data_IF_261924529772
#
_entry.id   IF_261924529772
#
_cell.length_a   1.000
_cell.length_b   1.000
_cell.length_c   1.000
_cell.angle_alpha   90.00
_cell.angle_beta   90.00
_cell.angle_gamma   90.00
#
_symmetry.space_group_name_H-M   'P 1'
#
loop_
_entity.id
_entity.type
_entity.pdbx_description
1 polymer ?
#
# COMPACT_ATOMS: atom_id res chain seq x y z
N UNK A 1 -55.01 -15.91 0.95
CA UNK A 1 -54.76 -16.89 0.36
C UNK A 1 -52.94 -17.36 -0.13
N UNK A 2 -52.42 -18.14 0.08
CA UNK A 2 -51.45 -18.24 0.83
C UNK A 2 -49.80 -17.37 0.25
N UNK A 3 -49.48 -17.37 2.06
CA UNK A 3 -47.90 -16.49 1.91
C UNK A 3 -47.01 -17.57 1.32
N UNK A 4 -46.31 -17.01 0.30
CA UNK A 4 -44.87 -17.10 -0.19
C UNK A 4 -43.70 -17.60 0.48
N UNK A 5 -43.18 -18.22 1.45
CA UNK A 5 -41.85 -18.38 2.48
C UNK A 5 -40.64 -18.50 1.87
N UNK A 6 -40.22 -17.35 2.47
CA UNK A 6 -38.59 -17.54 2.70
C UNK A 6 -37.92 -18.71 2.78
N UNK A 7 -37.40 -19.59 2.37
CA UNK A 7 -36.39 -20.18 2.59
C UNK A 7 -35.05 -20.06 2.83
N UNK A 8 -34.83 -19.92 4.28
CA UNK A 8 -33.41 -19.68 4.41
C UNK A 8 -32.25 -20.27 3.90
N UNK A 9 -31.12 -19.91 3.66
CA UNK A 9 -29.51 -19.95 2.89
C UNK A 9 -28.76 -20.38 3.94
N UNK A 10 -28.30 -21.95 4.52
CA UNK A 10 -27.29 -22.02 4.85
C UNK A 10 -25.91 -21.80 4.96
N UNK A 11 -25.51 -21.65 6.05
CA UNK A 11 -23.90 -21.24 5.83
C UNK A 11 -22.87 -22.66 5.21
N UNK A 12 -21.81 -22.23 4.50
CA UNK A 12 -21.20 -23.28 4.28
C UNK A 12 -19.72 -24.04 5.19
N UNK A 13 -20.02 -25.09 5.36
CA UNK A 13 -19.43 -25.84 6.98
C UNK A 13 -18.02 -25.39 6.44
N UNK A 14 -17.13 -25.37 7.38
CA UNK A 14 -16.02 -25.18 7.81
C UNK A 14 -15.06 -26.35 7.90
N UNK A 15 -14.23 -26.98 6.63
CA UNK A 15 -13.79 -28.34 6.79
C UNK A 15 -11.87 -27.64 7.48
N UNK A 16 -11.91 -28.19 8.58
CA UNK A 16 -10.28 -27.51 9.03
C UNK A 16 -9.66 -28.88 8.30
N UNK A 17 -8.21 -29.16 7.53
CA UNK A 17 -7.55 -29.93 7.65
C UNK A 17 -6.13 -29.99 8.32
N UNK A 18 -5.47 -30.43 9.13
CA UNK A 18 -4.16 -30.49 9.95
C UNK A 18 -2.96 -31.22 9.51
N UNK A 19 -1.86 -30.50 8.93
CA UNK A 19 -0.82 -30.61 9.81
C UNK A 19 -0.22 -32.51 8.61
N UNK A 20 0.90 -32.11 7.53
CA UNK A 20 1.77 -33.29 7.82
C UNK A 20 3.38 -32.33 7.63
N UNK A 21 4.10 -32.51 7.92
CA UNK A 21 5.62 -31.72 8.06
C UNK A 21 6.51 -32.94 8.64
N UNK A 22 7.05 -34.10 7.51
CA UNK A 22 8.05 -34.73 7.33
C UNK A 22 9.40 -34.71 6.97
N UNK A 23 10.19 -34.67 7.60
CA UNK A 23 11.62 -34.72 7.38
C UNK A 23 12.43 -36.47 6.69
N UNK A 24 13.09 -36.25 6.45
CA UNK A 24 13.72 -37.14 6.14
C UNK A 24 15.56 -37.20 6.07
N UNK A 25 15.66 -38.13 6.65
CA UNK A 25 17.63 -37.76 6.99
C UNK A 25 18.71 -38.87 6.03
N UNK A 26 20.14 -37.94 5.95
CA UNK A 26 20.81 -38.82 5.92
C UNK A 26 20.92 -40.34 4.91
N UNK A 27 22.15 -40.30 4.28
CA UNK A 27 23.14 -41.73 4.15
C UNK A 27 24.34 -41.29 3.20
N UNK A 28 25.58 -41.38 4.38
CA UNK A 28 26.51 -42.15 4.69
C UNK A 28 27.49 -42.58 3.58
N UNK A 29 28.84 -42.08 4.05
CA UNK A 29 30.09 -43.04 3.78
C UNK A 29 30.91 -42.23 4.10
N UNK A 30 31.66 -43.28 5.20
CA UNK A 30 32.67 -44.34 5.34
C UNK A 30 34.26 -43.53 4.58
N UNK A 31 35.29 -43.44 5.41
CA UNK A 31 35.59 -44.37 6.62
C UNK A 31 37.38 -43.87 6.68
N UNK A 32 37.59 -43.24 7.47
CA UNK A 32 38.88 -44.02 8.62
C UNK A 32 40.18 -43.72 8.53
N UNK A 33 41.04 -43.74 9.77
CA UNK A 33 42.30 -43.93 9.42
C UNK A 33 43.22 -42.93 9.96
N UNK A 34 44.15 -41.98 10.65
CA UNK A 34 45.08 -42.89 11.62
C UNK A 34 45.39 -41.75 12.51
N UNK A 35 45.12 -42.25 13.96
CA UNK A 35 45.89 -41.40 15.05
C UNK A 35 47.15 -42.19 15.66
N UNK A 36 48.38 -41.61 15.27
CA UNK A 36 49.46 -42.19 15.95
C UNK A 36 50.81 -40.79 16.09
N UNK A 37 50.92 -40.10 17.07
CA UNK A 37 51.63 -39.30 17.85
C UNK A 37 52.87 -39.33 17.35
N UNK A 38 54.18 -37.88 17.04
CA UNK A 38 55.02 -37.88 17.22
C UNK A 38 55.42 -36.82 18.37
N UNK A 39 55.74 -36.64 19.50
CA UNK A 39 56.47 -35.50 20.14
C UNK A 39 57.98 -35.07 19.20
N UNK A 40 58.01 -33.92 18.93
CA UNK A 40 59.54 -33.38 18.86
C UNK A 40 59.36 -31.86 19.15
N UNK A 41 60.05 -31.47 20.24
CA UNK A 41 60.30 -30.28 21.13
C UNK A 41 61.32 -29.21 19.84
N UNK A 42 61.01 -28.01 19.62
CA UNK A 42 61.53 -27.58 18.92
C UNK A 42 61.06 -25.86 19.51
N UNK A 43 61.61 -25.81 20.74
CA UNK A 43 61.42 -24.23 21.39
C UNK A 43 62.26 -22.93 20.06
N UNK A 44 61.61 -21.96 19.62
CA UNK A 44 62.32 -20.96 19.50
C UNK A 44 62.31 -19.67 20.13
N UNK A 45 62.55 -19.07 20.85
CA UNK A 45 62.78 -17.91 21.60
C UNK A 45 62.15 -16.94 21.13
N UNK A 46 62.15 -15.70 22.09
CA UNK A 46 62.32 -14.28 21.92
C UNK A 46 61.14 -13.45 21.36
N UNK A 47 60.44 -12.41 21.35
CA UNK A 47 61.17 -11.60 22.29
C UNK A 47 59.54 -10.79 22.68
N UNK A 48 59.50 -10.51 23.82
CA UNK A 48 58.08 -8.99 24.03
C UNK A 48 59.08 -7.59 23.86
N UNK A 49 58.15 -6.77 23.48
CA UNK A 49 58.32 -5.39 23.60
C UNK A 49 56.53 -4.69 22.74
N UNK A 50 55.79 -3.86 24.30
CA UNK A 50 55.20 -3.65 24.47
C UNK A 50 56.22 -2.07 24.50
N UNK A 51 55.46 -0.71 24.26
CA UNK A 51 55.49 0.50 24.15
C UNK A 51 55.09 1.45 22.78
N UNK A 52 53.57 2.01 23.03
CA UNK A 52 53.28 3.51 23.54
C UNK A 52 53.17 4.19 22.69
N UNK A 53 53.06 4.79 21.93
CA UNK A 53 52.50 6.26 21.91
C UNK A 53 51.82 6.58 20.39
N UNK A 54 50.75 6.88 21.11
CA UNK A 54 49.87 8.19 21.15
C UNK A 54 49.36 9.03 19.96
N UNK A 55 48.41 9.40 19.55
CA UNK A 55 47.62 10.36 18.84
C UNK A 55 46.15 9.94 18.78
N UNK A 56 45.40 9.65 19.94
CA UNK A 56 43.52 9.77 20.08
C UNK A 56 43.00 10.89 19.35
N UNK A 57 43.21 11.39 18.49
CA UNK A 57 42.54 12.84 18.25
C UNK A 57 41.08 12.32 18.10
N UNK A 58 40.29 12.41 19.34
CA UNK A 58 38.93 12.30 19.44
C UNK A 58 38.26 13.87 18.47
N UNK A 59 38.22 13.51 17.33
CA UNK A 59 37.30 14.48 16.80
C UNK A 59 35.93 14.02 17.40
N UNK A 60 35.61 15.19 18.12
CA UNK A 60 34.14 15.38 18.76
C UNK A 60 33.33 15.92 17.06
N UNK A 61 32.70 15.11 16.64
CA UNK A 61 31.74 15.57 15.07
C UNK A 61 30.82 15.80 15.96
N UNK A 62 30.61 17.09 16.10
CA UNK A 62 29.12 17.65 16.22
C UNK A 62 28.25 17.31 15.15
N UNK A 63 27.32 16.32 14.90
CA UNK A 63 26.55 15.76 13.73
C UNK A 63 25.66 17.15 14.08
N UNK A 64 25.53 18.06 13.02
CA UNK A 64 24.51 19.27 13.42
C UNK A 64 23.17 18.27 12.39
N UNK A 65 22.53 17.85 12.85
CA UNK A 65 21.42 16.89 12.44
C UNK A 65 20.35 18.30 11.84
N UNK A 66 20.51 18.31 10.98
CA UNK A 66 19.25 19.61 9.97
C UNK A 66 18.41 18.77 9.29
N UNK A 67 17.40 18.70 10.58
CA UNK A 67 15.79 18.70 10.44
C UNK A 67 15.41 19.43 9.38
N UNK A 68 15.71 18.53 8.08
CA UNK A 68 14.57 18.99 6.64
C UNK A 68 12.94 19.28 7.67
N UNK A 69 12.56 20.54 7.11
CA UNK A 69 11.45 20.73 7.00
C UNK A 69 10.38 19.82 6.32
N UNK A 70 9.75 19.09 7.10
CA UNK A 70 8.74 18.89 6.48
C UNK A 70 8.05 19.42 5.60
N UNK A 71 8.10 19.14 4.05
CA UNK A 71 7.47 19.81 3.23
C UNK A 71 6.15 19.75 3.53
N UNK A 72 5.41 21.32 3.28
CA UNK A 72 3.93 21.44 3.62
C UNK A 72 3.65 21.01 2.55
N UNK A 73 2.84 19.52 2.84
CA UNK A 73 2.15 19.14 1.62
C UNK A 73 1.40 20.10 1.50
N UNK A 74 1.69 20.35 -0.68
CA UNK A 74 1.08 21.30 -1.42
C UNK A 74 -0.53 21.07 -1.00
N UNK A 75 -1.53 22.17 -1.12
CA UNK A 75 -2.93 21.67 -1.29
C UNK A 75 -3.25 21.65 -3.03
N UNK A 76 -3.87 20.23 -2.93
CA UNK A 76 -4.25 19.96 -3.80
C UNK A 76 -5.83 20.85 -4.29
N UNK A 77 -5.97 21.08 -5.55
CA UNK A 77 -6.79 21.79 -5.61
C UNK A 77 -8.12 21.10 -7.14
N UNK A 78 -9.05 21.00 -6.54
CA UNK A 78 -10.06 20.12 -7.60
C UNK A 78 -9.93 20.69 -9.00
N UNK A 79 -10.26 21.46 -9.25
CA UNK A 79 -10.32 22.60 -10.42
C UNK A 79 -9.26 21.91 -10.89
N UNK A 80 -7.76 22.25 -10.81
CA UNK A 80 -6.50 22.22 -11.30
C UNK A 80 -5.95 20.43 -11.71
N UNK A 81 -6.51 19.67 -10.35
CA UNK A 81 -5.62 18.67 -10.02
C UNK A 81 -6.25 17.66 -10.03
N UNK A 82 -7.59 17.20 -9.51
CA UNK A 82 -8.15 16.54 -9.45
C UNK A 82 -9.68 16.17 -10.74
N UNK A 83 -10.16 17.28 -11.15
CA UNK A 83 -10.89 17.43 -12.31
C UNK A 83 -10.42 16.99 -13.45
N UNK A 84 -8.95 17.36 -14.48
CA UNK A 84 -8.69 16.88 -15.79
C UNK A 84 -8.91 14.85 -15.48
N UNK A 85 -8.49 14.26 -14.35
CA UNK A 85 -8.77 13.08 -13.77
C UNK A 85 -9.84 11.95 -14.10
N UNK A 86 -10.92 13.11 -13.31
CA UNK A 86 -12.58 12.84 -13.53
C UNK A 86 -12.63 13.08 -14.90
N UNK A 87 -12.85 14.29 -15.44
CA UNK A 87 -13.27 14.58 -16.73
C UNK A 87 -12.93 13.15 -17.75
N UNK A 88 -11.36 12.76 -17.70
CA UNK A 88 -11.19 11.90 -18.81
C UNK A 88 -11.21 10.15 -18.15
N UNK A 89 -11.23 10.53 -17.00
CA UNK A 89 -12.02 8.76 -17.00
C UNK A 89 -13.20 8.52 -15.80
N UNK A 90 -13.53 9.41 -16.15
CA UNK A 90 -14.88 9.07 -15.08
C UNK A 90 -16.29 9.57 -15.71
N UNK A 91 -16.57 10.72 -16.40
CA UNK A 91 -17.07 11.48 -17.21
C UNK A 91 -18.39 10.82 -18.23
N UNK A 92 -17.16 9.77 -19.18
CA UNK A 92 -17.87 8.87 -20.42
C UNK A 92 -18.85 8.24 -19.63
N UNK A 93 -19.41 7.57 -18.47
CA UNK A 93 -20.05 6.91 -18.09
C UNK A 93 -20.83 7.19 -16.98
N UNK A 94 -20.51 8.26 -16.21
CA UNK A 94 -21.14 9.01 -15.25
C UNK A 94 -21.34 10.55 -15.33
N UNK A 95 -21.50 10.97 -16.22
CA UNK A 95 -21.75 12.16 -17.08
C UNK A 95 -23.33 12.00 -17.35
N UNK A 96 -23.46 13.85 -18.42
CA UNK A 96 -24.87 13.90 -18.51
C UNK A 96 -25.57 13.08 -19.43
N UNK A 97 -24.59 12.09 -20.31
CA UNK A 97 -24.87 11.30 -21.19
C UNK A 97 -25.45 9.93 -20.99
N UNK A 98 -24.50 9.63 -19.64
CA UNK A 98 -24.70 8.42 -19.12
C UNK A 98 -24.45 8.34 -18.06
N UNK A 99 -25.23 7.95 -17.24
CA UNK A 99 -25.30 7.76 -15.55
C UNK A 99 -25.03 6.40 -15.31
N UNK A 100 -24.28 5.47 -14.88
CA UNK A 100 -23.88 4.43 -14.74
C UNK A 100 -24.44 4.26 -13.20
N UNK A 101 -24.81 3.50 -12.90
CA UNK A 101 -25.55 3.74 -11.04
C UNK A 101 -26.26 4.90 -10.65
N UNK A 102 -27.23 5.76 -11.27
CA UNK A 102 -27.22 7.02 -11.54
C UNK A 102 -26.47 7.85 -10.78
N UNK A 103 -25.32 7.96 -10.73
CA UNK A 103 -23.71 8.80 -10.49
C UNK A 103 -23.43 9.74 -11.39
N UNK A 104 -23.33 10.96 -11.09
CA UNK A 104 -23.08 12.06 -11.71
C UNK A 104 -21.70 12.53 -11.49
N UNK A 105 -21.22 12.97 -11.96
CA UNK A 105 -19.11 13.52 -11.47
C UNK A 105 -18.85 14.26 -12.38
N UNK A 106 -19.64 15.16 -13.17
CA UNK A 106 -19.75 16.54 -14.38
C UNK A 106 -19.64 17.56 -13.33
N UNK A 107 -20.28 17.52 -11.91
CA UNK A 107 -20.45 19.37 -11.17
C UNK A 107 -20.42 18.75 -9.88
N UNK A 108 -19.82 19.96 -8.93
CA UNK A 108 -20.00 19.46 -8.05
C UNK A 108 -20.76 19.19 -6.98
N UNK A 109 -22.38 19.54 -7.02
CA UNK A 109 -23.18 19.24 -6.71
C UNK A 109 -23.75 17.87 -6.59
N UNK A 110 -23.72 17.36 -8.08
CA UNK A 110 -24.03 15.97 -8.33
C UNK A 110 -22.89 14.76 -8.02
N UNK A 111 -21.50 15.68 -7.84
CA UNK A 111 -20.60 14.36 -7.15
C UNK A 111 -21.32 14.17 -5.51
N UNK A 112 -21.52 15.63 -4.98
CA UNK A 112 -21.61 15.65 -3.99
C UNK A 112 -22.71 14.93 -3.45
N UNK A 113 -23.65 14.62 -4.57
CA UNK A 113 -25.12 14.36 -4.16
C UNK A 113 -25.08 12.68 -3.98
N UNK A 114 -23.66 12.48 -5.07
CA UNK A 114 -24.21 10.21 -4.65
C UNK A 114 -24.57 9.79 -5.71
N UNK A 115 -24.73 8.16 -6.07
CA UNK A 115 -25.14 7.69 -6.80
C UNK A 115 -26.38 7.20 -5.86
N UNK A 116 -26.74 5.84 -7.02
CA UNK A 116 -27.61 5.13 -6.31
C UNK A 116 -27.60 4.23 -4.87
N UNK A 117 -25.72 4.21 -4.99
CA UNK A 117 -25.07 3.78 -3.53
C UNK A 117 -25.15 4.58 -2.63
N UNK A 118 -25.35 6.04 -2.64
CA UNK A 118 -25.43 7.11 -1.67
C UNK A 118 -24.27 7.84 -1.74
N UNK A 119 -23.86 8.48 -0.81
CA UNK A 119 -22.50 9.69 -0.93
C UNK A 119 -21.54 8.57 -1.73
N UNK A 120 -20.43 9.29 -2.13
CA UNK A 120 -19.46 9.04 -2.68
C UNK A 120 -17.78 9.14 -1.92
N UNK A 121 -18.04 10.36 -1.12
CA UNK A 121 -16.94 10.98 -0.27
C UNK A 121 -17.52 11.24 0.55
N UNK A 122 -16.53 11.21 1.70
CA UNK A 122 -16.58 10.93 2.72
C UNK A 122 -15.21 12.32 3.83
N UNK A 123 -15.42 14.36 3.41
CA UNK A 123 -14.60 14.60 3.87
C UNK A 123 -13.49 14.36 4.84
N UNK A 124 -12.42 14.05 4.54
CA UNK A 124 -10.89 14.38 5.74
C UNK A 124 -10.99 12.37 5.60
N UNK A 125 -11.41 11.57 4.82
CA UNK A 125 -11.74 10.13 5.17
C UNK A 125 -11.55 9.63 3.85
N UNK A 126 -10.42 9.16 2.90
CA UNK A 126 -10.38 8.96 1.85
C UNK A 126 -11.04 7.33 2.17
N UNK A 127 -10.48 6.67 2.77
CA UNK A 127 -10.56 4.97 3.18
C UNK A 127 -12.29 4.62 3.61
N UNK A 128 -13.19 5.74 3.87
CA UNK A 128 -14.81 5.41 3.72
C UNK A 128 -15.01 6.24 2.52
N UNK A 129 -14.22 6.96 1.83
CA UNK A 129 -14.64 7.39 0.39
C UNK A 129 -14.88 6.49 -0.45
N UNK A 130 -16.37 6.05 -1.33
CA UNK A 130 -16.38 4.79 -2.06
C UNK A 130 -15.29 5.44 -3.70
N UNK A 131 -15.29 6.55 -4.08
CA UNK A 131 -14.64 6.65 -4.43
C UNK A 131 -13.60 6.33 -4.87
N UNK A 132 -12.71 6.91 -3.87
CA UNK A 132 -11.29 6.17 -3.37
C UNK A 132 -11.08 5.38 -3.38
N UNK A 133 -12.17 4.18 -2.71
CA UNK A 133 -12.22 2.80 -2.52
C UNK A 133 -11.95 2.05 -4.03
N UNK A 134 -12.82 2.35 -4.84
CA UNK A 134 -13.09 1.81 -6.24
C UNK A 134 -12.04 2.07 -6.94
N UNK A 135 -11.43 3.63 -6.99
CA UNK A 135 -10.13 2.89 -7.92
C UNK A 135 -8.71 2.87 -7.65
N UNK A 136 -8.58 2.42 -6.45
CA UNK A 136 -7.85 1.72 -5.19
C UNK A 136 -7.76 0.31 -4.96
N UNK A 137 -8.87 -0.48 -5.79
CA UNK A 137 -8.60 -1.76 -5.83
C UNK A 137 -7.48 -2.60 -7.02
N UNK A 138 -7.17 -3.73 -6.56
CA UNK A 138 -6.35 -4.68 -7.68
C UNK A 138 -7.23 -4.51 -8.28
N UNK A 139 -6.00 -4.72 -9.58
CA UNK A 139 -6.75 -4.93 -10.98
C UNK A 139 -7.04 -5.64 -11.47
N UNK A 140 -7.71 -6.63 -10.95
CA UNK A 140 -8.47 -8.08 -11.25
C UNK A 140 -9.67 -8.09 -10.49
N UNK A 141 -10.28 -6.90 -9.66
CA UNK A 141 -11.17 -6.68 -9.29
C UNK A 141 -12.46 -6.09 -10.23
N UNK A 142 -13.84 -7.06 -9.34
CA UNK A 142 -14.34 -6.58 -10.93
C UNK A 142 -15.47 -5.38 -10.12
N UNK A 143 -14.72 -4.65 -9.32
CA UNK A 143 -15.61 -3.69 -8.89
C UNK A 143 -14.58 -2.72 -8.90
N UNK A 144 -13.31 -2.74 -9.69
CA UNK A 144 -12.53 -1.49 -10.07
C UNK A 144 -13.08 -0.31 -10.91
N UNK A 145 -12.85 0.73 -10.65
CA UNK A 145 -12.99 1.82 -11.41
C UNK A 145 -11.70 2.61 -12.11
N UNK A 146 -11.71 3.07 -13.01
CA UNK A 146 -13.04 2.92 -14.15
C UNK A 146 -12.71 1.11 -14.79
N UNK A 147 -14.17 0.94 -15.15
CA UNK A 147 -15.01 -0.05 -15.33
C UNK A 147 -14.50 -0.84 -16.81
N UNK A 148 -13.47 0.26 -17.86
CA UNK A 148 -13.27 0.37 -19.52
C UNK A 148 -11.71 0.98 -19.60
N UNK A 149 -10.68 0.46 -19.88
CA UNK A 149 -9.48 0.89 -20.16
C UNK A 149 -8.27 0.55 -19.05
N UNK A 150 -7.55 1.56 -18.99
CA UNK A 150 -6.22 1.22 -18.06
C UNK A 150 -6.85 1.62 -16.82
N UNK A 151 -6.51 1.01 -15.16
CA UNK A 151 -6.77 1.61 -14.22
C UNK A 151 -6.06 2.69 -14.03
N UNK A 152 -6.33 3.95 -13.42
CA UNK A 152 -5.93 4.93 -12.56
C UNK A 152 -4.36 4.48 -12.59
N UNK A 153 -3.43 5.56 -12.51
CA UNK A 153 -1.84 5.41 -12.54
C UNK A 153 -2.00 5.85 -10.67
N UNK A 154 -0.79 5.11 -9.92
CA UNK A 154 -0.42 5.36 -8.92
C UNK A 154 -0.57 7.55 -8.24
N UNK A 155 -0.26 8.09 -9.41
CA UNK A 155 -0.35 9.37 -8.67
C UNK A 155 -1.55 9.76 -8.89
N UNK A 156 -2.35 9.66 -10.24
CA UNK A 156 -3.66 10.08 -10.50
C UNK A 156 -4.31 9.89 -8.66
N UNK A 157 -4.19 8.20 -8.90
CA UNK A 157 -4.35 7.63 -6.93
C UNK A 157 -4.67 8.18 -6.11
N UNK A 158 -3.36 8.92 -6.01
CA UNK A 158 -2.65 9.67 -5.05
C UNK A 158 -3.36 11.07 -4.31
N UNK A 159 -3.29 11.50 -6.06
CA UNK A 159 -3.90 12.98 -6.03
C UNK A 159 -5.56 13.14 -5.41
N UNK A 160 -6.14 12.07 -6.10
CA UNK A 160 -7.54 12.07 -5.26
C UNK A 160 -7.75 11.53 -3.65
N UNK A 161 -6.67 11.03 -3.46
CA UNK A 161 -6.70 10.39 -2.01
C UNK A 161 -6.02 11.78 -0.75
N UNK A 162 -5.20 12.40 -1.98
CA UNK A 162 -4.77 13.40 -0.63
C UNK A 162 -5.87 14.41 -0.50
N UNK A 163 -6.28 14.74 -2.47
CA UNK A 163 -7.70 16.32 -2.48
C UNK A 163 -8.86 15.70 -1.07
N UNK A 164 -9.06 13.76 -1.01
CA UNK A 164 -10.58 13.82 0.04
C UNK A 164 -9.62 14.21 1.15
N UNK A 165 -8.61 13.64 1.41
CA UNK A 165 -7.89 13.66 3.05
C UNK A 165 -7.59 15.28 2.73
N UNK A 166 -7.76 16.24 2.36
CA UNK A 166 -7.67 17.84 2.55
C UNK A 166 -8.93 18.68 2.71
N UNK A 167 -10.27 17.55 3.01
CA UNK A 167 -11.47 17.99 3.11
C UNK A 167 -12.68 17.84 1.55
N UNK A 168 -12.05 17.42 0.28
CA UNK A 168 -12.72 17.05 -0.45
C UNK A 168 -13.24 18.15 -1.17
N UNK A 169 -12.30 19.99 -1.09
CA UNK A 169 -12.91 21.26 -1.31
C UNK A 169 -12.73 21.27 -2.40
N UNK A 170 -13.98 21.61 -3.19
CA UNK A 170 -14.03 21.50 -4.72
C UNK A 170 -13.91 23.63 -4.97
N UNK A 171 -13.48 23.87 -3.92
CA UNK A 171 -13.46 25.64 -4.24
C UNK A 171 -14.30 26.20 -4.56
N UNK A 172 -14.01 26.88 -5.92
CA UNK A 172 -14.87 27.43 -6.62
C UNK A 172 -15.50 26.92 -7.67
N UNK A 173 -14.86 25.49 -8.23
CA UNK A 173 -15.53 24.70 -9.34
C UNK A 173 -16.99 24.27 -8.93
N UNK A 174 -17.99 24.53 -10.04
CA UNK A 174 -19.17 24.35 -9.65
C UNK A 174 -19.60 22.79 -10.72
N UNK A 175 -18.71 22.90 -11.93
CA UNK A 175 -19.72 22.12 -13.10
C UNK A 175 -18.48 22.22 -14.13
N UNK A 176 -17.93 21.14 -15.31
CA UNK A 176 -17.72 20.88 -16.51
C UNK A 176 -18.43 20.24 -17.46
#
# INVERSE_FOLDING_TARGET
MPTAGRSPIAPPSTLGLRIAVEGATAATRADDLDSRGELTLNHWTRTTTLLAGAAAIAALALTTSTSQPASAAQQVSFARDVWPIVESRCVSCHGPVDQFNDLRMDTAQAILAGGRGGKILVPGQPEQSTFYTRVNLPADDLDLMPAEGDPLSPQEIETIRAWIAQGADFGGWTGG
#
